data_IF_570975508508
#
_entry.id   IF_570975508508
#
_cell.length_a   1.000
_cell.length_b   1.000
_cell.length_c   1.000
_cell.angle_alpha   90.00
_cell.angle_beta   90.00
_cell.angle_gamma   90.00
#
_symmetry.space_group_name_H-M   'P 1'
#
loop_
_entity.id
_entity.type
_entity.pdbx_description
1 polymer ?
#
# COMPACT_ATOMS: atom_id res chain seq x y z
N UNK A 1 -9.23 26.02 18.50
CA UNK A 1 -8.62 26.10 17.19
C UNK A 1 -10.00 25.83 16.69
N UNK A 2 -11.07 26.32 16.33
CA UNK A 2 -12.14 26.10 15.10
C UNK A 2 -11.43 26.33 13.90
N UNK A 3 -11.05 25.15 12.73
CA UNK A 3 -10.97 24.92 12.25
C UNK A 3 -12.34 25.58 11.11
N UNK A 4 -12.30 26.61 10.60
CA UNK A 4 -13.42 27.15 9.68
C UNK A 4 -13.17 26.61 8.55
N UNK A 5 -13.87 25.45 7.94
CA UNK A 5 -13.94 25.19 5.97
C UNK A 5 -14.64 26.23 5.51
N UNK A 6 -14.11 26.69 4.39
CA UNK A 6 -15.01 27.59 3.39
C UNK A 6 -16.06 26.60 2.65
N UNK A 7 -17.13 27.21 2.30
CA UNK A 7 -17.83 26.69 0.98
C UNK A 7 -16.87 26.46 0.04
N UNK A 8 -16.03 26.76 -0.84
CA UNK A 8 -15.67 26.45 -1.50
C UNK A 8 -14.65 25.32 -1.51
N UNK A 9 -14.37 25.39 -0.59
CA UNK A 9 -13.49 23.88 0.07
C UNK A 9 -14.48 22.94 0.49
N UNK A 10 -15.73 23.11 0.85
CA UNK A 10 -16.86 21.92 1.04
C UNK A 10 -17.77 21.58 -0.50
N UNK A 11 -17.28 22.67 -1.45
CA UNK A 11 -17.77 22.46 -2.66
C UNK A 11 -16.48 21.31 -3.80
N UNK A 12 -15.48 21.77 -2.92
CA UNK A 12 -14.62 21.35 -4.08
C UNK A 12 -14.08 19.74 -3.28
N UNK A 13 -14.62 19.83 -2.21
CA UNK A 13 -14.85 18.11 -1.54
C UNK A 13 -15.52 17.64 -2.04
N UNK A 14 -16.84 18.05 -2.48
CA UNK A 14 -17.71 17.35 -2.50
C UNK A 14 -17.89 16.87 -4.16
N UNK A 15 -16.64 17.80 -4.85
CA UNK A 15 -16.72 17.49 -6.06
C UNK A 15 -15.59 16.49 -6.66
N UNK A 16 -14.82 16.43 -5.65
CA UNK A 16 -13.54 15.48 -5.30
C UNK A 16 -14.91 14.40 -5.58
N UNK A 17 -15.57 14.19 -4.34
CA UNK A 17 -16.19 12.97 -3.64
C UNK A 17 -17.06 12.60 -4.97
N UNK A 18 -17.51 13.44 -5.75
CA UNK A 18 -18.28 13.06 -6.78
C UNK A 18 -17.95 12.67 -8.05
N UNK A 19 -17.15 13.29 -8.45
CA UNK A 19 -16.45 12.75 -9.24
C UNK A 19 -15.39 11.26 -8.61
N UNK A 20 -14.90 10.60 -8.06
CA UNK A 20 -14.71 9.63 -7.69
C UNK A 20 -15.54 8.21 -8.41
N UNK A 21 -15.14 8.31 -9.11
CA UNK A 21 -16.17 6.60 -9.82
C UNK A 21 -15.39 5.59 -9.16
N UNK A 22 -16.47 5.14 -8.28
CA UNK A 22 -16.13 3.70 -7.05
C UNK A 22 -16.76 2.63 -8.40
N UNK A 23 -15.93 2.26 -9.08
CA UNK A 23 -15.98 0.81 -9.97
C UNK A 23 -16.01 -0.09 -8.81
N UNK A 24 -17.18 -0.74 -8.78
CA UNK A 24 -18.01 -2.07 -8.22
C UNK A 24 -17.43 -3.10 -9.56
N UNK A 25 -16.29 -3.57 -9.24
CA UNK A 25 -15.85 -4.23 -10.40
C UNK A 25 -16.59 -5.72 -10.50
N UNK A 26 -17.51 -6.39 -9.13
CA UNK A 26 -18.51 -7.30 -8.98
C UNK A 26 -19.46 -6.93 -10.16
N UNK A 27 -20.47 -6.12 -10.31
CA UNK A 27 -21.47 -5.70 -11.26
C UNK A 27 -21.17 -5.26 -12.35
N UNK A 28 -20.05 -4.28 -12.38
CA UNK A 28 -19.73 -3.36 -13.94
C UNK A 28 -18.84 -3.99 -14.28
N UNK A 29 -18.33 -5.00 -15.60
CA UNK A 29 -17.06 -5.11 -15.95
C UNK A 29 -16.71 -3.83 -16.96
N UNK A 30 -16.02 -2.30 -16.63
CA UNK A 30 -16.01 -1.64 -17.75
C UNK A 30 -14.54 -1.27 -17.98
N UNK A 31 -13.89 -0.87 -18.56
CA UNK A 31 -12.54 -0.25 -19.48
C UNK A 31 -11.88 0.27 -17.96
N UNK A 32 -10.86 -0.04 -17.37
CA UNK A 32 -10.27 0.47 -16.13
C UNK A 32 -9.49 1.54 -16.81
N UNK A 33 -9.34 2.90 -16.66
CA UNK A 33 -8.56 4.09 -16.28
C UNK A 33 -7.99 4.41 -14.95
N UNK A 34 -6.78 4.66 -15.18
CA UNK A 34 -5.56 4.83 -14.29
C UNK A 34 -5.73 6.04 -13.30
N UNK A 35 -6.98 6.90 -13.69
CA UNK A 35 -7.45 8.05 -12.39
C UNK A 35 -9.11 7.48 -12.08
N UNK A 36 -8.99 6.35 -12.57
CA UNK A 36 -10.56 5.92 -11.62
C UNK A 36 -10.11 5.48 -10.15
N UNK A 37 -10.92 5.17 -8.95
CA UNK A 37 -10.80 5.15 -8.02
C UNK A 37 -11.58 3.77 -7.35
N UNK A 38 -10.87 3.00 -7.22
CA UNK A 38 -11.59 1.32 -6.30
C UNK A 38 -11.40 1.23 -4.99
N UNK A 39 -12.05 0.32 -4.36
CA UNK A 39 -12.02 0.10 -3.18
C UNK A 39 -11.32 -1.17 -3.22
N UNK A 40 -10.30 -1.62 -2.30
CA UNK A 40 -9.55 -2.98 -2.02
C UNK A 40 -9.28 -3.11 -1.02
N UNK A 41 -8.99 -4.48 -0.68
CA UNK A 41 -8.82 -4.87 0.28
C UNK A 41 -7.48 -6.00 0.78
N UNK A 42 -6.59 -5.52 1.44
CA UNK A 42 -5.58 -6.54 2.54
C UNK A 42 -5.73 -7.29 3.05
N UNK A 43 -5.46 -8.84 3.30
CA UNK A 43 -5.80 -9.59 4.52
C UNK A 43 -4.43 -9.83 4.82
N UNK A 44 -4.49 -9.63 6.18
CA UNK A 44 -3.02 -9.85 6.77
C UNK A 44 -3.13 -11.07 7.43
N UNK A 45 -1.68 -11.44 7.03
CA UNK A 45 -1.12 -13.34 7.73
C UNK A 45 -1.37 -13.83 8.85
N UNK A 46 -0.74 -14.16 9.62
CA UNK A 46 -1.00 -14.83 10.77
C UNK A 46 -0.22 -14.34 11.65
N UNK A 47 0.74 -13.64 11.39
CA UNK A 47 2.07 -13.59 12.02
C UNK A 47 2.19 -11.88 11.54
N UNK A 48 0.95 -11.04 10.90
CA UNK A 48 1.11 -10.04 10.74
C UNK A 48 0.10 -9.15 11.53
N UNK A 49 -0.33 -9.25 12.46
CA UNK A 49 -1.33 -8.38 13.39
C UNK A 49 -0.74 -7.27 13.79
N UNK A 50 0.19 -7.03 14.29
CA UNK A 50 1.49 -5.54 14.88
C UNK A 50 1.59 -5.01 13.25
N UNK A 51 2.02 -5.61 12.09
CA UNK A 51 1.70 -4.87 10.85
C UNK A 51 0.52 -4.26 10.77
N UNK A 52 -0.86 -4.66 11.07
CA UNK A 52 -1.82 -3.86 10.74
C UNK A 52 -2.04 -2.83 11.75
N UNK A 53 -1.84 -3.12 12.85
CA UNK A 53 -1.77 -1.70 14.21
C UNK A 53 -0.55 -0.58 13.49
N UNK A 54 0.36 -0.96 12.53
CA UNK A 54 1.40 0.20 12.41
C UNK A 54 1.06 0.53 11.22
N UNK A 55 0.05 -0.02 10.03
CA UNK A 55 -0.35 0.32 9.12
C UNK A 55 -1.57 1.54 9.62
N UNK A 56 -2.57 1.00 10.67
CA UNK A 56 -3.47 1.66 11.07
C UNK A 56 -3.14 2.92 11.80
N UNK A 57 -1.98 3.15 12.31
CA UNK A 57 -0.90 4.38 12.96
C UNK A 57 -0.60 5.24 11.79
N UNK A 58 0.83 4.95 11.62
CA UNK A 58 1.24 5.54 10.24
C UNK A 58 1.44 5.31 9.33
N UNK A 59 0.28 4.46 8.62
CA UNK A 59 0.45 4.33 7.20
C UNK A 59 1.51 3.09 6.30
N UNK A 60 1.65 3.42 5.04
CA UNK A 60 2.96 2.85 4.60
C UNK A 60 3.00 3.36 3.62
N UNK A 61 4.21 3.20 2.46
CA UNK A 61 4.66 3.39 1.52
C UNK A 61 4.87 2.01 0.68
N UNK A 62 4.11 1.93 -0.53
CA UNK A 62 3.88 0.42 -1.20
C UNK A 62 5.26 0.96 -2.43
N UNK A 63 6.45 1.29 -1.97
CA UNK A 63 7.49 1.31 -2.68
C UNK A 63 8.78 0.88 -1.54
N UNK A 64 8.07 0.98 -0.28
CA UNK A 64 9.28 -0.80 0.52
C UNK A 64 9.05 -1.59 0.36
N UNK A 65 9.78 -2.36 0.84
CA UNK A 65 10.22 -4.21 0.40
C UNK A 65 9.34 -4.23 1.58
N UNK A 66 7.91 -5.22 0.44
CA UNK A 66 6.81 -6.00 1.49
C UNK A 66 7.37 -7.55 2.16
N UNK A 67 7.17 -7.54 3.16
CA UNK A 67 7.60 -8.87 4.03
C UNK A 67 6.55 -9.78 3.52
N UNK A 68 7.10 -10.68 2.78
CA UNK A 68 6.32 -11.80 2.15
C UNK A 68 6.25 -13.27 2.81
N UNK A 69 5.65 -14.10 2.81
CA UNK A 69 5.26 -14.95 3.28
C UNK A 69 6.17 -15.98 2.63
N UNK A 70 5.88 -15.78 1.34
CA UNK A 70 7.00 -16.98 0.22
C UNK A 70 8.01 -16.25 -0.69
N UNK A 71 9.00 -16.74 -0.70
CA UNK A 71 10.20 -16.68 -0.87
C UNK A 71 10.55 -16.20 -2.61
N UNK A 72 9.03 -16.53 -3.29
CA UNK A 72 9.29 -16.41 -4.55
C UNK A 72 8.39 -14.97 -4.77
N UNK A 73 7.17 -14.69 -4.35
CA UNK A 73 6.47 -13.47 -3.73
C UNK A 73 7.74 -12.32 -3.93
N UNK A 74 8.50 -12.72 -2.81
CA UNK A 74 9.55 -11.72 -1.66
C UNK A 74 10.45 -11.57 -3.24
N UNK A 75 10.42 -12.47 -4.11
CA UNK A 75 12.12 -12.13 -5.04
C UNK A 75 11.31 -11.43 -6.19
N UNK A 76 10.12 -12.17 -7.03
CA UNK A 76 9.26 -11.50 -7.74
C UNK A 76 8.50 -10.02 -7.88
N UNK A 77 7.93 -10.01 -6.35
CA UNK A 77 6.82 -8.83 -6.29
C UNK A 77 7.35 -8.39 -4.77
N UNK A 78 8.58 -7.86 -4.80
CA UNK A 78 8.99 -7.39 -3.59
C UNK A 78 8.69 -6.13 -3.28
N UNK A 79 8.26 -5.35 -3.80
CA UNK A 79 7.34 -4.16 -3.35
C UNK A 79 6.16 -4.42 -3.37
N UNK A 80 5.32 -2.96 -3.08
CA UNK A 80 3.74 -2.81 -2.97
C UNK A 80 3.06 -4.19 -2.07
N UNK A 81 1.94 -3.83 -1.68
CA UNK A 81 1.14 -4.40 -0.65
C UNK A 81 0.09 -5.31 -1.51
N UNK A 82 -0.01 -6.76 -1.36
CA UNK A 82 -0.89 -6.99 -1.78
C UNK A 82 -2.34 -6.80 -1.85
N UNK A 83 -3.07 -6.65 -2.62
CA UNK A 83 -4.59 -6.00 -2.46
C UNK A 83 -5.57 -7.47 -3.43
N UNK A 84 -6.52 -7.23 -3.00
CA UNK A 84 -7.70 -8.14 -3.86
C UNK A 84 -9.04 -7.00 -3.77
N UNK A 85 -9.71 -6.65 -4.43
CA UNK A 85 -11.24 -6.29 -4.95
C UNK A 85 -12.13 -7.13 -4.90
N UNK A 86 -11.52 -8.31 -3.91
CA UNK A 86 -12.90 -9.52 -3.60
C UNK A 86 -12.63 -9.34 -2.04
N UNK A 87 -13.72 -8.82 -1.17
CA UNK A 87 -14.17 -9.20 0.33
C UNK A 87 -13.84 -10.71 0.67
N UNK A 88 -14.69 -11.41 -0.10
CA UNK A 88 -14.37 -12.84 0.17
C UNK A 88 -13.57 -13.12 -0.15
N UNK A 89 -12.38 -13.22 -1.21
CA UNK A 89 -11.18 -13.56 -1.69
C UNK A 89 -9.95 -13.45 -0.36
N UNK A 90 -10.07 -11.76 -0.10
CA UNK A 90 -9.37 -11.19 0.85
C UNK A 90 -9.64 -12.40 2.48
N UNK A 91 -10.93 -12.65 2.82
CA UNK A 91 -11.23 -13.36 3.75
C UNK A 91 -10.68 -15.20 3.95
N UNK A 92 -10.87 -14.88 2.59
CA UNK A 92 -10.97 -16.53 2.15
C UNK A 92 -9.02 -17.08 2.01
N UNK A 93 -8.40 -16.26 1.28
CA UNK A 93 -7.22 -16.47 0.60
C UNK A 93 -6.21 -15.70 1.84
N UNK A 94 -6.17 -14.84 1.98
CA UNK A 94 -5.51 -13.93 2.50
C UNK A 94 -4.98 -13.89 4.14
N UNK A 95 -6.55 -13.32 4.80
CA UNK A 95 -6.54 -12.69 6.02
C UNK A 95 -6.46 -14.51 6.86
N UNK A 96 -5.44 -14.75 7.26
CA UNK A 96 -5.55 -15.82 8.35
C UNK A 96 -5.48 -15.12 9.68
N UNK A 97 -4.74 -13.85 9.96
CA UNK A 97 -5.17 -13.00 11.12
C UNK A 97 -6.34 -12.69 11.81
N UNK A 98 -7.43 -13.04 10.82
CA UNK A 98 -8.74 -12.31 11.05
C UNK A 98 -8.79 -11.06 11.25
N UNK A 99 -7.81 -10.27 10.38
CA UNK A 99 -7.81 -8.81 9.93
C UNK A 99 -7.65 -8.59 8.30
N UNK A 100 -8.68 -7.37 8.32
CA UNK A 100 -8.59 -7.31 6.53
C UNK A 100 -8.73 -5.95 6.37
N UNK A 101 -7.46 -5.60 6.00
CA UNK A 101 -8.12 -3.45 5.84
C UNK A 101 -8.73 -3.45 4.57
N UNK A 102 -9.79 -2.13 4.19
CA UNK A 102 -10.35 -1.69 3.86
C UNK A 102 -9.37 -0.12 3.21
N UNK A 103 -9.16 0.10 1.87
CA UNK A 103 -9.24 1.14 1.57
C UNK A 103 -9.69 1.75 0.32
N UNK A 104 -9.77 3.02 -0.52
CA UNK A 104 -9.86 3.53 -1.64
C UNK A 104 -8.67 3.62 -2.21
N UNK A 105 -8.53 3.62 -3.52
CA UNK A 105 -7.11 3.65 -4.55
C UNK A 105 -7.64 4.08 -5.44
N UNK A 106 -6.47 4.93 -6.18
CA UNK A 106 -6.53 5.37 -7.54
C UNK A 106 -5.92 3.60 -8.45
N UNK A 107 -6.34 3.99 -9.74
CA UNK A 107 -6.05 2.28 -10.41
C UNK A 107 -4.30 2.68 -10.74
N UNK A 108 -3.62 4.05 -11.06
CA UNK A 108 -2.38 4.30 -10.98
C UNK A 108 -1.47 3.76 -10.20
N UNK A 109 -1.95 3.87 -8.67
CA UNK A 109 -1.62 3.08 -7.60
C UNK A 109 -1.40 1.40 -7.38
N UNK A 110 -2.12 0.90 -8.63
CA UNK A 110 -1.60 -0.63 -8.59
C UNK A 110 -1.11 -0.91 -9.17
N UNK A 111 -0.45 -2.29 -9.51
CA UNK A 111 0.62 -2.77 -10.46
C UNK A 111 -0.14 -4.41 -10.48
N UNK A 112 -0.07 -4.96 -11.43
CA UNK A 112 -0.41 -6.44 -11.58
C UNK A 112 0.60 -7.02 -11.31
N UNK A 113 0.72 -8.17 -10.62
CA UNK A 113 1.54 -9.23 -9.87
C UNK A 113 2.68 -9.92 -10.94
N UNK A 114 3.41 -9.81 -11.39
CA UNK A 114 4.69 -10.23 -11.97
C UNK A 114 4.99 -11.21 -12.04
N UNK A 115 4.82 -12.32 -12.51
CA UNK A 115 5.50 -13.50 -12.60
C UNK A 115 6.59 -14.18 -13.41
N UNK A 116 7.40 -14.72 -13.42
CA UNK A 116 8.51 -15.05 -14.52
C UNK A 116 7.60 -16.30 -15.65
N UNK A 117 7.79 -16.41 -17.12
CA UNK A 117 7.02 -16.84 -17.54
C UNK A 117 5.63 -16.05 -18.25
N UNK A 118 5.65 -15.22 -17.24
CA UNK A 118 4.19 -14.86 -17.36
C UNK A 118 2.35 -15.53 -17.20
N UNK A 119 2.59 -16.30 -16.17
CA UNK A 119 1.82 -16.68 -15.15
C UNK A 119 1.16 -15.63 -14.57
N UNK A 120 -0.35 -16.06 -13.90
CA UNK A 120 -1.13 -15.09 -12.84
C UNK A 120 -0.82 -15.57 -11.84
N UNK A 121 -0.17 -16.63 -11.20
CA UNK A 121 -0.17 -17.05 -9.84
C UNK A 121 0.98 -18.41 -9.30
N UNK A 122 1.63 -18.32 -8.19
CA UNK A 122 2.12 -20.26 -7.96
C UNK A 122 1.42 -20.49 -6.48
N UNK A 123 1.25 -22.06 -6.74
CA UNK A 123 1.00 -22.73 -5.70
C UNK A 123 2.05 -22.69 -4.51
N UNK A 124 1.53 -23.31 -3.27
CA UNK A 124 2.81 -23.22 -2.03
C UNK A 124 3.18 -24.52 -2.66
N UNK A 125 4.79 -24.68 -2.55
CA UNK A 125 5.84 -25.20 -2.57
C UNK A 125 6.27 -25.84 -4.10
N UNK A 126 5.47 -24.97 -5.38
CA UNK A 126 6.09 -25.08 -6.59
C UNK A 126 7.31 -24.46 -6.80
N UNK A 127 8.34 -25.22 -7.20
CA UNK A 127 9.61 -23.87 -7.90
C UNK A 127 9.18 -22.81 -8.92
N UNK A 128 9.76 -21.84 -8.29
CA UNK A 128 9.68 -20.79 -9.20
C UNK A 128 10.65 -20.57 -9.24
N UNK A 129 11.27 -19.47 -10.70
CA UNK A 129 12.33 -19.01 -10.73
C UNK A 129 11.90 -17.30 -10.36
N UNK A 130 13.28 -16.69 -9.88
CA UNK A 130 13.37 -15.31 -9.87
C UNK A 130 13.61 -15.00 -11.16
N UNK A 131 13.50 -13.51 -11.19
CA UNK A 131 13.53 -12.38 -12.34
C UNK A 131 15.92 -11.88 -11.75
N UNK A 132 16.12 -11.94 -12.58
CA UNK A 132 17.61 -11.51 -12.15
C UNK A 132 17.46 -10.31 -11.45
N UNK A 133 16.67 -9.22 -12.43
CA UNK A 133 16.73 -7.63 -11.82
C UNK A 133 15.41 -7.24 -11.85
N UNK A 134 15.14 -6.07 -12.31
CA UNK A 134 14.20 -5.23 -11.71
C UNK A 134 13.64 -4.96 -13.53
N UNK A 135 14.47 -5.20 -14.51
CA UNK A 135 14.39 -4.86 -15.44
C UNK A 135 13.66 -6.19 -16.49
N UNK A 136 14.94 -7.32 -16.03
CA UNK A 136 13.83 -8.70 -16.66
C UNK A 136 12.10 -9.02 -15.93
N UNK A 137 11.68 -7.97 -14.95
CA UNK A 137 10.45 -8.13 -14.40
C UNK A 137 9.80 -6.62 -15.08
N UNK A 138 10.55 -5.78 -15.54
CA UNK A 138 9.37 -4.79 -15.99
C UNK A 138 9.72 -5.42 -17.98
N UNK A 139 10.20 -5.98 -18.43
CA UNK A 139 10.50 -6.71 -19.81
C UNK A 139 8.93 -8.06 -19.59
N UNK A 140 8.98 -8.17 -18.51
CA UNK A 140 7.80 -9.70 -18.72
C UNK A 140 6.77 -8.71 -18.56
N UNK A 141 6.51 -7.38 -17.79
CA UNK A 141 5.22 -6.93 -17.29
C UNK A 141 5.27 -6.34 -18.48
N UNK A 142 5.75 -5.66 -19.62
CA UNK A 142 5.29 -4.62 -20.92
C UNK A 142 5.16 -5.90 -21.73
N UNK A 143 5.61 -7.23 -21.98
CA UNK A 143 5.17 -8.67 -22.58
C UNK A 143 3.93 -9.15 -22.38
N UNK A 144 3.51 -8.93 -20.82
CA UNK A 144 2.07 -9.55 -19.98
C UNK A 144 1.03 -8.32 -20.93
N UNK A 145 1.15 -6.80 -21.00
CA UNK A 145 0.49 -6.03 -21.39
C UNK A 145 0.04 -6.14 -22.28
N UNK A 146 1.20 -6.38 -23.31
CA UNK A 146 0.54 -6.65 -25.50
C UNK A 146 0.44 -7.86 -25.80
N UNK A 147 0.13 -8.88 -24.49
CA UNK A 147 -0.92 -10.33 -24.67
C UNK A 147 -2.12 -9.83 -24.38
N UNK A 148 -2.05 -8.74 -23.50
CA UNK A 148 -3.55 -8.68 -22.82
C UNK A 148 -4.63 -7.62 -23.77
N UNK A 149 -4.17 -6.67 -24.43
CA UNK A 149 -4.46 -6.06 -25.40
C UNK A 149 -4.90 -6.74 -26.46
N UNK A 150 -4.40 -7.94 -27.02
CA UNK A 150 -5.60 -8.84 -27.99
C UNK A 150 -6.54 -9.92 -26.99
N UNK A 151 -7.24 -9.71 -25.59
CA UNK A 151 -8.23 -10.00 -25.46
C UNK A 151 -9.29 -9.90 -26.30
N UNK A 152 -10.25 -11.23 -26.04
CA UNK A 152 -11.45 -10.77 -26.56
C UNK A 152 -12.47 -9.94 -25.56
N UNK A 153 -12.04 -9.38 -24.48
CA UNK A 153 -12.95 -8.29 -23.33
C UNK A 153 -12.81 -7.21 -23.90
N UNK A 154 -13.48 -6.58 -24.10
CA UNK A 154 -13.33 -5.13 -24.21
C UNK A 154 -12.86 -4.71 -22.93
N UNK A 155 -13.30 -4.43 -22.12
CA UNK A 155 -13.18 -3.93 -20.28
C UNK A 155 -11.66 -4.47 -19.83
N UNK A 156 -10.87 -5.15 -20.47
CA UNK A 156 -9.33 -5.83 -20.53
C UNK A 156 -8.48 -5.12 -21.69
N UNK A 157 -8.91 -5.09 -22.97
CA UNK A 157 -7.80 -4.63 -23.81
C UNK A 157 -8.15 -2.88 -24.50
N UNK A 158 -9.43 -2.80 -24.00
CA UNK A 158 -9.32 -0.99 -23.76
C UNK A 158 -9.56 -0.01 -22.40
N UNK A 159 -8.51 -1.41 -21.17
CA UNK A 159 -8.12 -0.36 -20.49
C UNK A 159 -6.81 0.31 -20.73
N UNK A 160 -6.21 0.79 -19.99
CA UNK A 160 -4.94 1.77 -20.06
C UNK A 160 -3.74 0.89 -19.59
N UNK A 161 -4.13 0.10 -18.73
CA UNK A 161 -3.14 -1.26 -18.32
C UNK A 161 -4.20 -2.58 -18.38
N UNK A 162 -4.23 -3.30 -19.46
CA UNK A 162 -4.95 -4.48 -19.88
C UNK A 162 -4.07 -5.78 -18.90
N UNK A 163 -3.15 -5.65 -18.68
CA UNK A 163 -2.27 -6.51 -17.70
C UNK A 163 -2.92 -6.27 -16.66
N UNK A 164 -3.22 -5.39 -15.43
CA UNK A 164 -3.97 -5.12 -14.15
C UNK A 164 -5.69 -5.43 -14.16
N UNK A 165 -5.87 -5.05 -15.48
CA UNK A 165 -7.68 -5.36 -15.77
C UNK A 165 -7.54 -6.63 -15.93
N UNK A 166 -6.81 -7.74 -16.64
CA UNK A 166 -6.44 -9.10 -16.33
C UNK A 166 -6.84 -9.54 -15.01
N UNK A 167 -5.70 -9.06 -14.35
CA UNK A 167 -5.48 -9.51 -13.06
C UNK A 167 -6.47 -8.73 -12.35
N UNK A 168 -7.35 -8.39 -12.06
CA UNK A 168 -8.55 -7.95 -11.32
C UNK A 168 -9.70 -8.00 -12.11
N UNK A 169 -9.63 -9.03 -12.95
CA UNK A 169 -11.07 -8.91 -13.59
C UNK A 169 -11.43 -10.75 -13.52
N UNK A 170 -10.31 -11.27 -14.19
CA UNK A 170 -10.25 -12.83 -14.69
C UNK A 170 -9.30 -13.81 -13.96
N UNK A 171 -8.18 -12.96 -13.20
CA UNK A 171 -7.46 -14.33 -12.05
C UNK A 171 -8.34 -14.49 -11.16
N UNK A 172 -8.14 -15.94 -10.52
CA UNK A 172 -8.84 -16.52 -9.33
C UNK A 172 -9.24 -15.68 -7.90
N UNK A 173 -7.57 -14.52 -7.79
CA UNK A 173 -7.17 -13.98 -6.70
C UNK A 173 -7.48 -12.66 -6.84
N UNK A 174 -8.19 -12.31 -8.18
CA UNK A 174 -8.33 -10.93 -8.35
C UNK A 174 -7.73 -9.66 -7.83
N UNK A 175 -6.38 -9.99 -7.91
CA UNK A 175 -5.27 -9.85 -6.95
C UNK A 175 -4.42 -8.56 -7.85
N UNK A 176 -3.67 -7.48 -6.50
CA UNK A 176 -3.10 -6.50 -7.10
C UNK A 176 -2.03 -5.95 -6.36
N UNK A 177 -0.59 -5.42 -6.56
CA UNK A 177 0.00 -5.15 -5.58
C UNK A 177 -0.09 -3.84 -5.74
N UNK A 178 -0.35 -2.88 -4.70
CA UNK A 178 -1.06 -1.48 -3.75
C UNK A 178 0.49 -0.94 -3.80
N UNK A 179 1.45 -0.25 -5.03
CA UNK A 179 2.45 0.82 -4.97
C UNK A 179 2.15 2.24 -4.62
N UNK A 180 1.34 2.64 -4.53
CA UNK A 180 0.81 3.63 -3.94
C UNK A 180 1.76 3.89 -2.58
N UNK A 181 1.29 5.18 -2.21
CA UNK A 181 1.68 5.98 -0.63
C UNK A 181 0.21 6.04 0.35
N UNK A 182 0.11 5.17 1.01
CA UNK A 182 -1.21 4.98 2.16
C UNK A 182 -1.02 6.03 3.62
N UNK A 183 -1.65 7.10 3.46
CA UNK A 183 -2.08 7.32 4.53
C UNK A 183 -3.16 6.67 5.46
N UNK A 184 -2.56 6.78 6.32
CA UNK A 184 -3.77 5.99 7.69
C UNK A 184 -5.37 6.66 7.61
N UNK A 185 -5.73 8.14 6.80
CA UNK A 185 -6.47 8.81 6.99
C UNK A 185 -7.40 7.95 5.37
N UNK A 186 -6.48 7.33 4.23
CA UNK A 186 -7.33 6.99 3.52
C UNK A 186 -8.34 5.52 3.85
N UNK A 187 -7.07 4.90 4.48
CA UNK A 187 -8.09 4.07 5.39
C UNK A 187 -9.28 4.10 6.07
N UNK A 188 -10.41 3.06 5.53
CA UNK A 188 -11.96 2.84 5.49
C UNK A 188 -11.99 2.47 6.50
N UNK A 189 -11.64 1.38 6.51
CA UNK A 189 -11.73 0.16 7.61
C UNK A 189 -11.01 -0.97 8.13
N UNK A 190 -10.81 -1.22 9.11
CA UNK A 190 -10.82 -3.09 9.56
C UNK A 190 -12.01 -3.66 9.73
N UNK A 191 -11.72 -4.89 8.86
CA UNK A 191 -12.97 -6.01 9.24
C UNK A 191 -11.59 -7.03 10.23
N UNK A 192 -12.51 -7.59 11.15
CA UNK A 192 -12.12 -8.30 12.38
C UNK A 192 -13.16 -9.35 12.49
N UNK A 193 -12.19 -10.53 12.71
CA UNK A 193 -12.84 -11.80 13.06
C UNK A 193 -12.21 -12.26 14.16
N UNK A 194 -12.56 -11.67 15.35
CA UNK A 194 -12.09 -12.06 17.11
C UNK A 194 -11.71 -13.45 16.98
N UNK A 195 -12.28 -14.28 17.00
CA UNK A 195 -12.09 -15.51 16.94
C UNK A 195 -11.02 -16.30 16.24
N UNK A 196 -10.67 -16.24 15.18
CA UNK A 196 -9.04 -15.88 14.69
C UNK A 196 -8.07 -15.33 14.90
N UNK A 197 -8.62 -14.15 15.36
CA UNK A 197 -7.40 -13.30 16.64
C UNK A 197 -7.11 -14.39 18.04
N UNK A 198 -7.83 -14.44 18.76
CA UNK A 198 -7.80 -14.96 20.11
C UNK A 198 -7.77 -16.48 20.14
N UNK A 199 -8.57 -17.01 18.98
CA UNK A 199 -8.37 -18.64 19.32
C UNK A 199 -7.97 -19.52 17.95
N UNK A 200 -7.66 -18.83 17.22
CA UNK A 200 -7.44 -19.24 15.61
C UNK A 200 -8.77 -20.03 14.86
N UNK A 201 -9.74 -20.00 15.49
CA UNK A 201 -10.69 -20.41 14.95
C UNK A 201 -11.53 -20.02 13.74
N UNK A 202 -11.81 -20.27 12.32
CA UNK A 202 -12.25 -19.75 11.03
C UNK A 202 -13.61 -19.74 11.57
N UNK A 203 -15.04 -19.92 12.48
CA UNK A 203 -16.23 -19.91 12.37
C UNK A 203 -16.62 -18.35 13.28
N UNK A 204 -15.62 -17.36 13.18
CA UNK A 204 -16.19 -16.10 13.84
C UNK A 204 -16.99 -15.23 12.34
N UNK A 205 -17.68 -14.00 13.30
CA UNK A 205 -18.47 -13.29 12.62
C UNK A 205 -17.22 -12.09 12.18
N UNK A 206 -17.46 -11.68 10.95
CA UNK A 206 -16.71 -10.42 10.52
C UNK A 206 -16.97 -9.14 10.47
N UNK A 207 -16.85 -8.16 11.67
CA UNK A 207 -17.06 -7.44 11.97
C UNK A 207 -16.54 -5.43 11.72
N UNK A 208 -17.04 -5.01 11.19
CA UNK A 208 -16.55 -3.92 10.29
C UNK A 208 -16.40 -2.73 11.42
N UNK A 209 -14.91 -2.10 11.83
CA UNK A 209 -14.68 -1.13 12.66
C UNK A 209 -14.00 -0.10 11.82
N UNK A 210 -14.00 1.39 12.45
CA UNK A 210 -13.06 2.62 11.70
C UNK A 210 -11.81 2.24 12.32
N UNK A 211 -10.93 2.75 11.30
CA UNK A 211 -9.76 3.24 12.14
C UNK A 211 -9.43 3.30 13.26
N UNK A 212 -10.43 4.02 13.57
CA UNK A 212 -10.56 5.03 14.94
C UNK A 212 -10.50 3.76 16.10
N UNK A 213 -11.74 3.01 15.97
CA UNK A 213 -12.23 1.80 16.60
C UNK A 213 -11.33 0.55 16.77
N UNK A 214 -10.80 0.67 15.79
CA UNK A 214 -9.73 -0.47 15.19
C UNK A 214 -8.65 -0.12 16.36
N UNK A 215 -7.80 0.86 16.55
CA UNK A 215 -6.57 1.30 17.35
C UNK A 215 -7.18 1.40 18.74
N UNK A 216 -8.08 1.84 18.80
CA UNK A 216 -8.32 2.20 20.25
C UNK A 216 -8.97 0.41 21.17
N UNK A 217 -9.31 -0.59 20.69
CA UNK A 217 -9.74 -1.92 20.62
C UNK A 217 -8.36 -2.55 20.71
N UNK A 218 -7.23 -2.56 20.05
CA UNK A 218 -6.34 -3.37 19.73
C UNK A 218 -4.71 -2.46 19.86
N UNK A 219 -5.11 -1.68 19.94
CA UNK A 219 -3.04 -1.08 19.78
C UNK A 219 -2.87 -1.00 21.47
N UNK A 220 -1.68 -1.64 21.80
CA UNK A 220 -1.30 -1.64 23.22
C UNK A 220 0.27 -1.17 22.75
N UNK A 221 0.99 -0.06 23.32
CA UNK A 221 2.58 0.13 22.92
C UNK A 221 3.45 -0.49 23.45
N UNK A 222 2.65 -1.50 24.55
CA UNK A 222 3.55 -2.68 25.03
C UNK A 222 3.77 -3.90 23.86
N UNK A 223 2.99 -4.17 23.04
CA UNK A 223 3.19 -5.18 21.91
C UNK A 223 4.55 -4.37 21.33
N UNK A 224 5.10 -3.65 21.10
CA UNK A 224 6.14 -3.09 20.27
C UNK A 224 7.08 -2.57 21.25
N UNK A 225 7.70 -3.27 22.14
CA UNK A 225 8.73 -3.10 23.16
C UNK A 225 9.96 -3.62 22.17
N UNK A 226 10.72 -2.70 22.20
CA UNK A 226 12.11 -3.04 21.31
C UNK A 226 11.40 -3.32 20.12
N UNK A 227 10.58 -3.27 19.41
CA UNK A 227 10.30 -3.24 18.04
C UNK A 227 10.76 -1.95 16.90
N UNK A 228 12.15 -2.50 16.17
CA UNK A 228 12.59 -1.56 15.50
C UNK A 228 11.50 -0.91 14.32
N UNK A 229 10.83 -1.61 13.58
CA UNK A 229 9.97 -1.27 12.73
C UNK A 229 9.02 -0.11 13.44
N UNK A 230 8.53 -0.14 14.53
CA UNK A 230 7.81 0.90 15.26
C UNK A 230 8.71 1.99 15.10
N UNK A 231 9.86 2.25 15.97
CA UNK A 231 10.63 2.82 15.97
C UNK A 231 11.34 3.70 14.63
N UNK A 232 11.03 2.80 13.46
CA UNK A 232 11.42 3.73 12.23
C UNK A 232 10.53 4.20 11.97
N UNK A 233 8.97 3.81 11.97
CA UNK A 233 7.98 4.29 11.93
C UNK A 233 7.05 5.91 12.59
N UNK A 234 7.94 5.41 14.15
CA UNK A 234 7.68 7.09 14.67
C UNK A 234 8.47 8.16 14.63
N UNK A 235 9.75 7.76 14.09
CA UNK A 235 10.75 8.76 13.69
C UNK A 235 10.09 9.46 12.09
N UNK A 236 9.39 8.93 11.91
CA UNK A 236 9.08 9.52 10.38
C UNK A 236 8.31 11.12 10.24
N UNK A 237 9.01 11.88 9.91
CA UNK A 237 8.66 13.67 9.88
C UNK A 237 7.11 13.64 9.04
N UNK A 238 6.93 12.84 8.32
CA UNK A 238 5.94 13.06 6.95
C UNK A 238 5.08 11.68 6.98
N UNK A 239 3.98 11.93 6.41
CA UNK A 239 3.13 10.57 6.26
C UNK A 239 3.35 10.16 4.89
N UNK A 240 3.26 9.18 3.99
CA UNK A 240 3.85 8.59 3.21
C UNK A 240 3.43 9.25 1.73
N UNK A 241 1.94 9.83 1.99
CA UNK A 241 1.55 10.86 0.96
C UNK A 241 1.79 12.72 1.13
N UNK A 242 2.60 12.87 2.37
CA UNK A 242 2.71 14.07 1.89
C UNK A 242 3.45 14.57 0.92
N UNK A 243 3.72 15.90 0.89
CA UNK A 243 5.22 16.15 -0.22
C UNK A 243 6.14 16.72 0.88
N UNK A 244 7.50 16.95 0.73
CA UNK A 244 8.68 17.15 1.76
C UNK A 244 8.06 19.10 2.12
N UNK A 245 7.93 19.33 3.03
CA UNK A 245 7.60 20.55 3.50
C UNK A 245 8.85 21.09 3.92
N UNK A 246 10.03 21.86 3.76
CA UNK A 246 10.88 22.92 4.44
C UNK A 246 10.66 23.21 6.09
N UNK A 247 9.24 23.70 5.90
CA UNK A 247 9.14 24.28 7.51
C UNK A 247 8.72 23.13 8.69
N UNK A 248 8.12 22.17 8.07
CA UNK A 248 7.85 20.97 8.67
C UNK A 248 8.97 19.95 8.73
N UNK A 249 9.83 20.10 8.02
CA UNK A 249 11.10 19.75 8.25
C UNK A 249 12.02 20.37 9.21
N UNK A 250 12.31 21.50 9.29
CA UNK A 250 12.71 22.54 10.20
C UNK A 250 12.42 22.42 11.90
N UNK A 251 11.10 22.59 11.87
CA UNK A 251 10.30 22.56 13.01
C UNK A 251 10.69 21.14 13.82
N UNK A 252 10.62 20.08 13.43
CA UNK A 252 10.95 18.57 13.69
C UNK A 252 12.48 18.39 14.18
N UNK A 253 13.35 19.07 13.50
CA UNK A 253 14.43 19.49 14.24
C UNK A 253 15.02 19.86 15.35
N UNK A 254 14.34 21.26 15.02
CA UNK A 254 14.07 22.40 16.36
C UNK A 254 13.73 20.96 17.69
N UNK A 255 12.66 20.56 17.33
CA UNK A 255 11.91 20.05 18.50
C UNK A 255 12.72 19.10 19.43
N UNK A 256 13.59 18.73 18.45
CA UNK A 256 14.99 17.86 18.64
C UNK A 256 16.54 18.18 19.06
N UNK A 257 16.44 19.39 19.23
CA UNK A 257 17.98 20.31 19.42
C UNK A 257 18.36 19.87 18.09
N UNK A 258 18.36 19.71 16.88
CA UNK A 258 19.31 19.39 15.77
C UNK A 258 19.34 20.53 14.88
N UNK A 259 20.65 20.82 14.81
CA UNK A 259 20.95 22.04 14.02
C UNK A 259 20.49 21.89 12.06
N UNK A 260 19.97 22.18 11.54
CA UNK A 260 18.98 22.40 10.06
C UNK A 260 20.58 22.10 9.74
N UNK A 261 21.41 22.74 9.43
CA UNK A 261 22.20 23.06 8.72
C UNK A 261 23.78 21.57 9.03
N UNK A 262 23.79 21.53 10.11
CA UNK A 262 24.33 20.27 10.37
C UNK A 262 24.29 19.02 9.91
N UNK A 263 22.04 18.60 10.10
CA UNK A 263 21.71 18.23 9.65
C UNK A 263 21.71 17.70 7.95
N UNK A 264 21.62 18.74 7.19
CA UNK A 264 22.05 18.73 5.80
C UNK A 264 23.25 18.22 5.41
N UNK A 265 24.23 18.62 5.89
CA UNK A 265 25.83 18.90 5.74
C UNK A 265 26.00 17.12 5.87
N UNK A 266 25.55 16.91 6.87
CA UNK A 266 26.14 15.26 7.46
C UNK A 266 25.44 14.16 7.52
N UNK A 267 23.97 14.40 6.82
CA UNK A 267 23.02 13.37 6.64
C UNK A 267 22.72 13.19 4.96
N UNK A 268 22.13 14.45 4.66
CA UNK A 268 21.48 14.79 3.50
C UNK A 268 22.84 14.87 2.05
N UNK A 269 23.46 15.62 2.34
CA UNK A 269 24.92 15.73 1.18
C UNK A 269 25.55 14.72 1.16
N UNK A 270 26.10 14.03 2.07
CA UNK A 270 26.28 12.40 2.58
C UNK A 270 26.00 11.53 2.08
N UNK A 271 24.71 11.46 1.93
CA UNK A 271 23.38 10.64 1.70
C UNK A 271 23.76 9.45 2.49
N UNK A 272 23.02 9.78 4.06
CA UNK A 272 23.51 8.63 4.67
C UNK A 272 22.05 7.90 4.48
N UNK A 273 22.03 6.92 3.87
CA UNK A 273 21.14 6.02 3.76
C UNK A 273 20.13 5.15 5.05
N UNK A 274 21.02 4.76 5.86
CA UNK A 274 20.24 4.74 7.13
C UNK A 274 19.44 6.38 8.00
N UNK A 275 20.02 7.22 7.96
CA UNK A 275 19.39 8.30 8.64
C UNK A 275 18.12 8.87 7.46
N UNK A 276 18.51 8.77 6.79
CA UNK A 276 17.60 9.58 5.23
C UNK A 276 16.15 8.50 5.50
N UNK A 277 16.44 6.90 5.40
CA UNK A 277 15.67 5.78 5.38
C UNK A 277 14.47 6.07 7.14
N UNK A 278 15.35 6.45 7.72
CA UNK A 278 14.52 6.42 9.12
C UNK A 278 13.44 7.80 9.20
N UNK A 279 13.89 8.73 8.82
CA UNK A 279 13.19 10.29 8.74
C UNK A 279 12.14 10.44 7.83
N UNK A 280 12.37 9.95 6.16
CA UNK A 280 11.76 10.02 5.16
C UNK A 280 11.44 8.85 4.75
N UNK A 281 9.65 8.67 4.19
CA UNK A 281 9.76 7.78 3.01
C UNK A 281 9.53 7.60 1.76
N UNK A 282 9.80 6.79 1.06
CA UNK A 282 10.64 7.44 -0.29
C UNK A 282 10.05 8.20 -1.72
N UNK A 283 8.89 8.59 -0.97
CA UNK A 283 8.38 9.64 -2.39
C UNK A 283 9.05 10.92 -1.42
N UNK A 284 9.26 11.40 -0.28
CA UNK A 284 10.39 12.72 0.06
C UNK A 284 11.47 12.76 -0.22
N UNK A 285 11.91 11.08 0.11
CA UNK A 285 13.42 10.64 -0.35
C UNK A 285 13.77 11.63 -1.44
N UNK A 286 13.01 11.04 -2.58
CA UNK A 286 12.93 11.32 -4.30
C UNK A 286 12.84 12.72 -3.94
N UNK A 287 12.13 13.72 -3.11
CA UNK A 287 12.00 15.16 -3.44
C UNK A 287 13.72 15.80 -3.07
N UNK A 288 13.83 14.93 -2.03
CA UNK A 288 14.96 15.84 -1.59
C UNK A 288 15.97 15.49 -2.37
N UNK A 289 16.04 14.31 -2.87
CA UNK A 289 17.36 14.00 -3.87
C UNK A 289 17.06 15.67 -5.02
N UNK A 290 16.08 14.99 -5.30
CA UNK A 290 16.37 16.65 -6.50
C UNK A 290 16.16 17.72 -5.91
N UNK A 291 16.07 18.07 -4.28
CA UNK A 291 16.27 19.93 -3.85
C UNK A 291 17.79 20.12 -3.79
N UNK A 292 18.39 18.94 -3.36
CA UNK A 292 19.58 19.07 -3.27
C UNK A 292 20.54 18.52 -3.73
N UNK A 293 20.27 17.92 -5.03
CA UNK A 293 21.49 17.31 -6.05
C UNK A 293 22.24 16.35 -5.60
N UNK A 294 21.59 15.22 -5.17
CA UNK A 294 22.18 13.52 -4.77
C UNK A 294 21.60 12.88 -5.43
N UNK A 295 22.22 12.47 -6.11
CA UNK A 295 21.96 11.00 -7.25
C UNK A 295 21.88 9.68 -6.53
#
# INVERSE_FOLDING_TARGET
MKIIITENQVKKLASELSETRFIDIHNDVKKMQDDDTIIVYHGFSSYSFKQALLIAKYGLSGQERANRIYSYEYNNNPNGLFVTINFNVAKKEFAKSGIIMEFATKIRNLEAPVWPGGRSYYVQGEFTQSFKDDKEREEQRVKNREKYKNSPHPAINQSDRPELAWSLYKDPESQALFIGNLNPNMIRAFWVNERLITDRRTGGEWIRLSRKEFLKKYYNEEYFKNDEELFKRQNKIFMPDDNFDIIKFKNYLSERDYDYSEFIEYYIKNWDNYVINMYFYPKQINQLKKIYGVE
#
